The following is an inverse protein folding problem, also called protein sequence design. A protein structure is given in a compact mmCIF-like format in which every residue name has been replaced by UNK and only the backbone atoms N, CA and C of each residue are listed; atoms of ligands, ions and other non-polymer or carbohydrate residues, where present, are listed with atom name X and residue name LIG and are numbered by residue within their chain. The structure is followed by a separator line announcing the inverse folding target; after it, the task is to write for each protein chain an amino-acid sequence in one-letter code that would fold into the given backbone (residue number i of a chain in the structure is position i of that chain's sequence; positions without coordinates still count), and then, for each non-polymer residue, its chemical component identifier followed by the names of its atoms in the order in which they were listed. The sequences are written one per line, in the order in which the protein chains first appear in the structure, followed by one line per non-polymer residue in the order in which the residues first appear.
data_IF_233790339450
#
_entry.id   IF_233790339450
#
_cell.length_a   1.000
_cell.length_b   1.000
_cell.length_c   1.000
_cell.angle_alpha   90.00
_cell.angle_beta   90.00
_cell.angle_gamma   90.00
#
_symmetry.space_group_name_H-M   'P 1'
#
loop_
_entity.id
_entity.type
_entity.pdbx_description
1 polymer ?
#
# COMPACT_ATOMS: atom_id res chain seq x y z
N UNK A 1 10.42 -2.43 -15.74
CA UNK A 1 9.23 -1.97 -14.91
C UNK A 1 8.41 -2.75 -14.45
N UNK A 2 9.08 -2.42 -12.94
CA UNK A 2 8.85 -3.90 -11.80
C UNK A 2 8.69 -2.69 -10.81
N UNK A 3 7.65 -1.84 -10.50
CA UNK A 3 7.42 -0.57 -9.23
C UNK A 3 5.92 0.01 -9.62
N UNK A 4 4.74 -1.15 -9.74
CA UNK A 4 3.47 -0.20 -9.76
C UNK A 4 4.15 0.24 -8.17
N UNK A 5 2.67 1.72 -8.41
CA UNK A 5 2.47 2.45 -7.27
C UNK A 5 2.24 2.18 -5.97
N UNK A 6 1.81 0.78 -5.56
CA UNK A 6 1.39 0.31 -4.12
C UNK A 6 2.76 -0.25 -3.62
N UNK A 7 3.76 -0.59 -4.31
CA UNK A 7 5.06 -1.22 -3.57
C UNK A 7 6.16 0.64 -3.62
N UNK A 8 5.69 1.07 -4.23
CA UNK A 8 6.60 2.49 -3.78
C UNK A 8 6.39 2.92 -2.62
N UNK A 9 5.12 3.30 -2.07
CA UNK A 9 4.47 3.79 -0.67
C UNK A 9 4.79 2.63 0.33
N UNK A 10 4.86 0.90 0.54
CA UNK A 10 5.46 0.06 1.20
C UNK A 10 7.10 0.08 1.24
N UNK A 11 7.70 0.60 0.16
CA UNK A 11 8.82 1.28 0.43
C UNK A 11 9.68 2.04 1.35
N UNK A 12 8.43 3.18 0.77
CA UNK A 12 9.28 4.56 1.30
C UNK A 12 8.83 4.35 3.35
N UNK A 13 7.74 3.35 3.55
CA UNK A 13 7.04 3.10 5.12
C UNK A 13 8.13 2.22 5.57
N UNK A 14 8.93 1.73 4.56
CA UNK A 14 9.73 0.60 5.28
C UNK A 14 11.27 1.19 5.95
N UNK A 15 11.15 2.46 4.45
CA UNK A 15 12.44 2.89 4.72
C UNK A 15 12.08 3.92 5.89
N UNK A 16 11.10 4.76 6.37
CA UNK A 16 10.88 5.32 7.78
C UNK A 16 10.95 4.69 9.04
N UNK A 17 10.54 3.63 9.13
CA UNK A 17 10.55 2.76 10.25
C UNK A 17 11.36 1.63 10.29
N UNK A 18 12.58 1.44 9.17
CA UNK A 18 13.58 0.29 9.33
C UNK A 18 14.63 1.49 10.53
N UNK A 19 15.62 0.39 11.01
CA UNK A 19 16.88 1.06 11.68
C UNK A 19 17.63 0.54 11.30
N UNK A 20 19.34 0.91 11.67
CA UNK A 20 20.39 0.04 12.06
C UNK A 20 20.83 -0.83 10.61
N UNK A 21 21.13 -2.57 10.33
CA UNK A 21 21.71 -3.23 9.67
C UNK A 21 20.09 -3.42 8.52
N UNK A 22 18.90 -2.94 8.84
CA UNK A 22 17.67 -3.25 8.21
C UNK A 22 17.72 -2.01 7.11
N UNK A 23 17.78 -0.96 7.55
CA UNK A 23 18.22 0.25 6.95
C UNK A 23 18.94 0.39 5.42
N UNK A 24 20.33 -0.02 6.13
CA UNK A 24 21.76 -0.41 5.29
C UNK A 24 21.12 -1.23 4.31
N UNK A 25 20.39 -2.31 4.51
CA UNK A 25 20.57 -3.20 3.31
C UNK A 25 19.18 -2.94 2.47
N UNK A 26 18.45 -2.53 2.88
CA UNK A 26 17.37 -1.60 1.78
C UNK A 26 17.63 -0.53 1.23
N UNK A 27 18.13 0.38 1.31
CA UNK A 27 19.26 1.25 0.62
C UNK A 27 19.69 0.65 -0.13
N UNK A 28 20.65 -0.58 -0.04
CA UNK A 28 21.34 -1.41 -0.54
C UNK A 28 20.49 -1.73 -1.80
N UNK A 29 19.27 -2.48 -1.74
CA UNK A 29 18.56 -3.08 -2.47
C UNK A 29 17.59 -2.40 -3.32
N UNK A 30 17.03 -0.71 -3.03
CA UNK A 30 16.29 -0.11 -3.46
C UNK A 30 16.78 0.51 -4.84
N UNK A 31 15.97 -0.08 -5.90
CA UNK A 31 16.85 0.46 -7.34
C UNK A 31 17.66 0.06 -8.09
N UNK A 32 18.09 -1.50 -7.08
CA UNK A 32 18.92 -2.70 -7.22
C UNK A 32 18.51 -3.65 -8.86
N UNK A 33 18.89 -3.66 -9.69
CA UNK A 33 18.32 -4.60 -11.07
C UNK A 33 18.89 -6.08 -11.21
N UNK A 34 19.82 -6.60 -10.01
CA UNK A 34 20.76 -7.41 -9.84
C UNK A 34 20.61 -8.01 -8.52
N UNK A 35 19.45 -7.70 -7.77
CA UNK A 35 19.26 -8.96 -6.42
C UNK A 35 19.05 -10.18 -6.93
N UNK A 36 19.69 -10.52 -5.85
CA UNK A 36 19.61 -12.13 -5.62
C UNK A 36 17.74 -12.54 -5.16
N UNK A 37 17.27 -14.05 -5.01
CA UNK A 37 16.21 -14.12 -5.01
C UNK A 37 16.13 -14.26 -3.37
N UNK A 38 17.30 -14.69 -2.74
CA UNK A 38 17.59 -14.57 -1.21
C UNK A 38 17.43 -13.37 -0.80
N UNK A 39 17.73 -11.91 -1.42
CA UNK A 39 18.19 -10.62 -1.15
C UNK A 39 16.53 -10.14 -1.29
N UNK A 40 15.92 -10.92 -2.41
CA UNK A 40 14.60 -10.10 -2.71
C UNK A 40 13.77 -10.41 -1.65
N UNK A 41 13.88 -11.88 -0.77
CA UNK A 41 13.25 -12.24 0.31
C UNK A 41 13.44 -11.85 1.28
N UNK A 42 14.94 -11.25 2.07
CA UNK A 42 15.35 -10.26 2.87
C UNK A 42 14.40 -9.11 2.74
N UNK A 43 14.62 -8.49 1.72
CA UNK A 43 13.51 -7.03 1.28
C UNK A 43 11.96 -7.30 2.16
N UNK A 44 11.48 -8.62 1.55
CA UNK A 44 9.79 -8.71 1.92
C UNK A 44 9.87 -8.46 3.12
N UNK A 45 10.73 -9.64 3.98
CA UNK A 45 11.09 -9.96 5.50
C UNK A 45 11.11 -8.31 6.48
N UNK A 46 11.93 -7.83 5.94
CA UNK A 46 12.26 -6.37 6.28
C UNK A 46 10.65 -5.49 5.99
N UNK A 47 10.04 -5.14 5.14
CA UNK A 47 9.01 -4.94 4.73
C UNK A 47 7.76 -5.44 5.62
N UNK A 48 7.63 -6.65 6.42
CA UNK A 48 7.21 -7.41 7.09
C UNK A 48 7.10 -6.63 8.09
N UNK A 49 8.46 -6.80 9.03
CA UNK A 49 9.12 -6.56 10.15
C UNK A 49 8.80 -5.07 10.77
N UNK A 50 8.75 -4.10 9.59
CA UNK A 50 8.29 -2.91 10.01
C UNK A 50 7.01 -2.48 9.43
N UNK A 51 6.09 -3.24 9.50
CA UNK A 51 4.33 -3.05 9.54
C UNK A 51 4.03 -2.23 8.60
N UNK A 52 4.82 -2.25 7.34
CA UNK A 52 4.83 -0.92 6.49
C UNK A 52 3.37 -1.94 5.62
N UNK A 53 3.43 -3.14 5.80
CA UNK A 53 2.25 -3.81 5.08
C UNK A 53 0.68 -3.52 5.84
N UNK A 54 0.73 -3.75 6.77
CA UNK A 54 -0.20 -3.07 7.41
C UNK A 54 -0.82 -1.54 8.11
N UNK A 55 0.51 -0.56 7.24
CA UNK A 55 0.13 0.65 7.29
C UNK A 55 -0.22 1.43 5.97
N UNK A 56 0.24 -0.03 4.57
CA UNK A 56 -0.03 0.57 3.60
C UNK A 56 -2.27 0.29 3.65
N UNK A 57 -2.25 -1.17 3.98
CA UNK A 57 -3.85 -1.45 4.32
C UNK A 57 -4.50 -0.58 5.34
N UNK A 58 -3.79 0.24 6.14
CA UNK A 58 -5.07 1.42 6.84
C UNK A 58 -5.06 2.27 6.15
N UNK A 59 -4.00 3.12 5.79
CA UNK A 59 -4.10 4.11 4.74
C UNK A 59 -5.26 4.22 3.33
N UNK A 60 -5.59 2.43 2.97
CA UNK A 60 -6.18 2.52 1.42
C UNK A 60 -7.41 2.56 2.10
N UNK A 61 -7.72 1.88 3.13
CA UNK A 61 -8.85 2.26 4.09
C UNK A 61 -9.32 2.97 4.36
N UNK A 62 -8.23 4.31 4.77
CA UNK A 62 -8.98 5.98 5.11
C UNK A 62 -9.07 6.44 3.79
N UNK A 63 -8.20 6.03 2.88
CA UNK A 63 -8.66 7.32 1.89
C UNK A 63 -10.13 6.78 0.96
N UNK A 64 -10.14 5.27 1.10
CA UNK A 64 -11.43 4.85 1.22
C UNK A 64 -12.94 5.55 1.48
N UNK A 65 -12.43 5.78 2.86
CA UNK A 65 -13.68 6.03 3.76
C UNK A 65 -13.65 7.80 3.21
N UNK A 66 -12.61 8.03 3.69
CA UNK A 66 -12.85 9.71 2.69
C UNK A 66 -13.81 10.01 1.82
N UNK A 67 -13.06 9.06 0.44
CA UNK A 67 -13.96 9.01 -0.81
C UNK A 67 -15.32 9.13 -0.72
N UNK A 68 -15.44 7.75 -0.13
CA UNK A 68 -17.33 7.74 0.65
C UNK A 68 -17.79 8.81 1.21
N UNK A 69 -16.83 9.73 1.80
CA UNK A 69 -17.92 11.26 1.97
C UNK A 69 -18.38 12.06 1.39
N UNK A 70 -17.68 12.13 0.05
CA UNK A 70 -17.69 12.82 -1.20
C UNK A 70 -18.70 12.61 -2.08
N UNK A 71 -19.02 11.38 -2.13
CA UNK A 71 -20.18 10.65 -3.03
C UNK A 71 -21.83 11.76 -2.57
N UNK A 72 -22.36 11.70 -1.47
CA UNK A 72 -23.42 13.01 -1.65
C UNK A 72 -23.47 13.90 -2.02
N UNK A 73 -22.08 14.48 -2.62
CA UNK A 73 -21.44 15.51 -3.35
C UNK A 73 -21.70 15.30 -4.66
N UNK A 74 -21.38 14.20 -5.24
CA UNK A 74 -21.52 13.95 -6.92
C UNK A 74 -22.88 13.80 -7.59
N UNK A 75 -23.02 13.08 -6.66
CA UNK A 75 -24.61 12.62 -6.79
C UNK A 75 -26.03 12.54 -5.64
N UNK A 76 -27.20 13.17 -5.76
CA UNK A 76 -28.08 12.84 -4.92
C UNK A 76 -29.28 11.61 -5.06
N UNK A 77 -28.68 11.08 -6.61
CA UNK A 77 -29.62 9.49 -6.25
C UNK A 77 -29.08 8.90 -5.42
N UNK A 78 -30.33 7.78 -4.49
CA UNK A 78 -29.35 7.18 -3.92
C UNK A 78 -29.26 5.98 -4.58
N UNK A 79 -29.38 5.22 -5.98
CA UNK A 79 -28.86 4.37 -6.75
C UNK A 79 -27.70 4.50 -6.88
N UNK A 80 -27.44 5.43 -7.44
CA UNK A 80 -25.86 6.15 -7.67
C UNK A 80 -24.89 5.76 -6.60
N UNK A 81 -25.57 6.90 -5.11
CA UNK A 81 -24.48 6.90 -4.24
C UNK A 81 -24.47 4.78 -3.36
N UNK A 82 -25.38 4.27 -3.56
CA UNK A 82 -25.17 2.81 -3.36
C UNK A 82 -24.18 2.28 -4.12
N UNK A 83 -24.59 2.12 -5.40
CA UNK A 83 -23.35 1.35 -6.59
C UNK A 83 -21.60 1.99 -5.97
N UNK A 84 -21.37 3.26 -6.03
CA UNK A 84 -20.42 3.94 -5.78
C UNK A 84 -19.82 3.60 -4.32
N UNK A 85 -20.55 3.49 -3.29
CA UNK A 85 -20.23 3.26 -2.19
C UNK A 85 -19.61 1.57 -2.56
N UNK A 86 -20.55 0.76 -3.29
CA UNK A 86 -20.26 -0.54 -3.34
C UNK A 86 -18.60 -1.02 -4.09
N UNK A 87 -18.55 0.02 -5.22
CA UNK A 87 -17.41 -0.02 -5.91
C UNK A 87 -16.38 0.30 -5.31
N UNK A 88 -16.37 1.30 -4.22
CA UNK A 88 -15.30 2.07 -3.06
C UNK A 88 -15.13 0.88 -1.83
N UNK A 89 -15.89 -0.32 -1.57
CA UNK A 89 -15.63 -1.33 -1.02
C UNK A 89 -15.11 -2.28 -1.55
N UNK A 90 -15.06 -2.58 -2.83
CA UNK A 90 -14.50 -3.57 -3.89
C UNK A 90 -13.04 -2.97 -3.90
N UNK A 91 -12.62 -2.13 -4.03
CA UNK A 91 -10.93 -1.59 -4.44
C UNK A 91 -10.34 -1.89 -2.90
N UNK A 92 -10.88 -2.29 -1.60
CA UNK A 92 -10.54 -2.19 -0.19
C UNK A 92 -10.67 -3.42 0.19
N UNK A 93 -11.36 -4.59 -0.21
CA UNK A 93 -11.98 -5.53 0.10
C UNK A 93 -11.72 -6.77 -1.22
N UNK A 94 -10.00 -6.43 -1.94
CA UNK A 94 -9.75 -7.97 -2.37
C UNK A 94 -8.75 -8.39 -1.46
N UNK A 95 -9.49 -9.64 -0.74
CA UNK A 95 -9.57 -10.77 -0.62
C UNK A 95 -10.28 -11.56 -1.07
N UNK A 96 -10.59 -12.11 -2.16
CA UNK A 96 -10.70 -13.35 -2.48
C UNK A 96 -9.90 -13.96 -3.27
#
# INVERSE_FOLDING_TARGET
MLFTDVSSERAIKAFEKAFGKDLEFLKYAYGNRNLTLEEVEKVRGIIKKTGALEYSENLSRKYVERGKKFIPKITKDPYYQKLLIKLADLVIGRNN
#
